data_IF_916192961502
#
_entry.id   IF_916192961502
#
_cell.length_a   1.000
_cell.length_b   1.000
_cell.length_c   1.000
_cell.angle_alpha   90.00
_cell.angle_beta   90.00
_cell.angle_gamma   90.00
#
_symmetry.space_group_name_H-M   'P 1'
#
loop_
_entity.id
_entity.type
_entity.pdbx_description
1 polymer ?
#
# COMPACT_ATOMS: atom_id res chain seq x y z
N UNK A 1 15.36 -3.35 4.00
CA UNK A 1 15.18 -4.76 3.18
C UNK A 1 17.08 -5.13 2.98
N UNK A 2 16.40 -6.78 3.48
CA UNK A 2 18.18 -7.29 3.69
C UNK A 2 18.47 -7.75 1.72
N UNK A 3 19.19 -7.46 1.36
CA UNK A 3 18.98 -7.78 -0.45
C UNK A 3 19.92 -9.20 -0.03
N UNK A 4 20.68 -9.46 0.75
CA UNK A 4 21.66 -10.91 1.01
C UNK A 4 20.25 -12.13 0.26
N UNK A 5 19.60 -12.16 1.56
CA UNK A 5 18.17 -13.36 1.75
C UNK A 5 17.28 -12.77 0.29
N UNK A 6 17.21 -11.62 -0.32
CA UNK A 6 16.07 -11.16 -1.14
C UNK A 6 16.39 -12.25 -2.54
N UNK A 7 15.77 -13.26 -2.88
CA UNK A 7 15.95 -13.80 -4.27
C UNK A 7 15.65 -12.76 -5.10
N UNK A 8 16.18 -11.99 -6.23
CA UNK A 8 15.53 -11.40 -8.02
C UNK A 8 16.28 -12.16 -8.41
N UNK A 9 14.80 -11.91 -9.76
CA UNK A 9 14.94 -12.50 -10.91
C UNK A 9 14.23 -11.38 -12.00
N UNK A 10 14.89 -11.47 -13.08
CA UNK A 10 14.69 -10.24 -14.10
C UNK A 10 13.79 -11.27 -15.26
N UNK A 11 12.39 -10.93 -15.52
CA UNK A 11 11.24 -11.74 -16.08
C UNK A 11 10.79 -10.29 -17.36
N UNK A 12 10.80 -10.96 -18.17
CA UNK A 12 9.98 -9.91 -19.34
C UNK A 12 8.57 -9.69 -19.70
N UNK A 13 8.31 -11.11 -19.71
CA UNK A 13 6.98 -11.65 -19.93
C UNK A 13 5.88 -12.00 -18.57
N UNK A 14 4.81 -11.55 -19.02
CA UNK A 14 4.22 -11.88 -18.15
C UNK A 14 3.48 -13.02 -18.09
N UNK A 15 3.38 -14.10 -18.85
CA UNK A 15 3.53 -15.76 -18.60
C UNK A 15 4.60 -16.14 -17.93
N UNK A 16 6.15 -15.43 -18.24
CA UNK A 16 7.04 -16.02 -17.04
C UNK A 16 7.49 -15.16 -16.02
N UNK A 17 6.82 -14.23 -15.73
CA UNK A 17 6.15 -14.32 -14.48
C UNK A 17 5.48 -14.88 -13.62
N UNK A 18 4.20 -15.18 -14.13
CA UNK A 18 3.48 -16.26 -13.11
C UNK A 18 3.64 -17.64 -13.22
N UNK A 19 4.03 -18.09 -14.06
CA UNK A 19 4.97 -19.90 -14.35
C UNK A 19 5.98 -19.47 -13.19
N UNK A 20 6.59 -17.84 -12.94
CA UNK A 20 7.84 -18.24 -11.87
C UNK A 20 7.21 -18.28 -10.56
N UNK A 21 6.29 -17.50 -10.19
CA UNK A 21 5.84 -17.67 -8.95
C UNK A 21 5.27 -18.62 -8.55
N UNK A 22 4.30 -19.50 -9.43
CA UNK A 22 3.94 -21.04 -9.33
C UNK A 22 4.61 -21.55 -8.74
N UNK A 23 5.97 -21.64 -9.61
CA UNK A 23 7.10 -22.33 -9.45
C UNK A 23 7.91 -22.32 -8.09
N UNK A 24 8.25 -21.02 -7.90
CA UNK A 24 8.25 -20.32 -6.39
C UNK A 24 7.74 -21.06 -5.10
N UNK A 25 6.73 -21.01 -5.68
CA UNK A 25 5.22 -21.38 -4.22
C UNK A 25 5.76 -22.63 -3.89
N UNK A 26 5.71 -23.44 -4.94
CA UNK A 26 5.35 -24.44 -5.46
C UNK A 26 6.41 -25.66 -4.61
N UNK A 27 7.98 -25.38 -4.91
CA UNK A 27 9.14 -25.52 -4.02
C UNK A 27 9.22 -24.89 -2.63
N UNK A 28 8.83 -23.82 -2.67
CA UNK A 28 8.68 -23.86 -1.02
C UNK A 28 7.66 -24.39 -0.27
N UNK A 29 7.09 -25.08 -0.90
CA UNK A 29 5.72 -25.64 0.27
C UNK A 29 6.30 -27.12 0.14
N UNK A 30 6.75 -27.70 -1.13
CA UNK A 30 7.93 -28.99 -0.22
C UNK A 30 8.67 -29.20 0.91
N UNK A 31 9.55 -27.89 0.90
CA UNK A 31 10.38 -27.97 1.76
C UNK A 31 10.07 -27.28 3.46
N UNK A 32 9.06 -26.04 3.06
CA UNK A 32 8.04 -26.15 4.06
C UNK A 32 6.92 -25.31 3.68
N UNK A 33 5.89 -25.81 4.58
CA UNK A 33 4.36 -25.56 4.38
C UNK A 33 3.83 -24.25 5.53
N UNK A 34 4.66 -23.74 6.29
CA UNK A 34 4.34 -22.77 7.17
C UNK A 34 5.42 -21.41 6.70
N UNK A 35 5.77 -21.37 5.89
CA UNK A 35 6.62 -20.23 5.79
C UNK A 35 6.04 -18.89 4.97
N UNK A 36 5.66 -17.94 5.74
CA UNK A 36 5.70 -16.61 5.35
C UNK A 36 6.30 -16.47 3.75
N UNK A 37 5.86 -16.16 2.42
CA UNK A 37 6.32 -15.94 1.53
C UNK A 37 5.85 -14.69 1.03
N UNK A 38 7.04 -13.81 0.91
CA UNK A 38 6.57 -12.23 0.00
C UNK A 38 6.92 -12.86 -1.51
N UNK A 39 6.43 -11.83 -2.86
CA UNK A 39 6.77 -12.07 -3.85
C UNK A 39 5.70 -10.49 -4.45
N UNK A 40 6.93 -10.04 -4.53
CA UNK A 40 6.99 -8.29 -5.24
C UNK A 40 6.68 -8.51 -6.39
N UNK A 41 6.31 -8.03 -7.28
CA UNK A 41 6.56 -7.96 -9.01
C UNK A 41 6.71 -5.92 -9.21
N UNK A 42 7.52 -5.83 -9.75
CA UNK A 42 7.84 -4.66 -9.98
C UNK A 42 8.65 -4.24 -11.70
N UNK A 43 7.29 -3.78 -12.45
CA UNK A 43 5.75 -3.65 -12.40
C UNK A 43 4.92 -4.58 -13.41
N UNK A 44 4.17 -4.97 -13.03
CA UNK A 44 2.93 -5.41 -14.64
C UNK A 44 3.19 -4.68 -15.67
N UNK A 45 3.06 -3.47 -15.76
CA UNK A 45 2.61 -1.88 -16.28
C UNK A 45 4.09 -2.65 -17.35
N UNK A 46 5.18 -2.60 -17.08
CA UNK A 46 6.57 -2.90 -17.99
C UNK A 46 6.46 -4.15 -18.78
N UNK A 47 5.97 -5.56 -18.25
CA UNK A 47 6.25 -6.30 -19.22
C UNK A 47 4.91 -6.63 -20.02
N UNK A 48 5.77 -7.23 -21.40
CA UNK A 48 5.46 -7.92 -22.58
C UNK A 48 4.27 -9.15 -22.13
N UNK A 49 3.44 -9.52 -23.21
CA UNK A 49 3.27 -11.04 -23.54
C UNK A 49 3.85 -11.34 -24.57
N UNK A 50 4.30 -13.08 -24.49
CA UNK A 50 5.06 -13.40 -25.52
C UNK A 50 4.49 -12.73 -27.05
N UNK A 51 3.23 -13.29 -27.17
CA UNK A 51 2.50 -12.77 -28.47
C UNK A 51 3.35 -10.89 -28.88
N UNK A 52 3.37 -10.19 -27.77
CA UNK A 52 3.85 -8.69 -27.94
C UNK A 52 5.12 -8.94 -28.02
N UNK A 53 5.83 -9.79 -28.29
CA UNK A 53 7.29 -9.99 -27.92
C UNK A 53 7.83 -10.74 -29.17
N UNK A 54 7.10 -11.16 -29.92
CA UNK A 54 7.25 -12.31 -31.10
C UNK A 54 6.39 -11.22 -32.07
N UNK A 55 6.15 -10.31 -31.64
CA UNK A 55 4.98 -9.31 -33.43
C UNK A 55 5.68 -8.51 -34.12
N UNK A 56 5.75 -8.15 -34.90
CA UNK A 56 6.25 -6.52 -35.92
C UNK A 56 5.79 -5.86 -34.94
N UNK A 57 6.03 -4.57 -34.98
CA UNK A 57 5.80 -3.04 -34.38
C UNK A 57 5.00 -2.30 -35.02
N UNK A 58 4.32 -3.05 -36.19
CA UNK A 58 3.43 -2.37 -36.50
C UNK A 58 1.80 -2.63 -36.99
N UNK A 59 2.18 -3.67 -36.05
CA UNK A 59 0.88 -4.74 -35.41
C UNK A 59 -0.09 -3.90 -34.09
N UNK A 60 -1.42 -3.48 -34.27
CA UNK A 60 -2.74 -2.85 -33.18
C UNK A 60 -2.90 -4.29 -33.17
N UNK A 61 -3.42 -3.93 -31.36
CA UNK A 61 -4.62 -5.24 -31.25
C UNK A 61 -4.25 -5.54 -29.65
N UNK A 62 -2.83 -5.19 -29.32
CA UNK A 62 -1.98 -5.87 -27.98
C UNK A 62 -2.39 -6.00 -26.70
N UNK A 63 -2.90 -4.38 -26.42
CA UNK A 63 -4.02 -4.47 -25.06
C UNK A 63 -4.77 -4.95 -24.82
N UNK A 64 -5.60 -5.81 -25.53
CA UNK A 64 -6.66 -6.86 -25.63
C UNK A 64 -5.81 -7.98 -25.44
N UNK A 65 -4.71 -8.83 -25.90
CA UNK A 65 -3.92 -9.92 -25.72
C UNK A 65 -3.40 -9.58 -24.20
N UNK A 66 -2.41 -8.93 -23.51
CA UNK A 66 -1.98 -8.66 -22.44
C UNK A 66 -3.22 -8.73 -20.97
N UNK A 67 -4.73 -8.28 -21.66
CA UNK A 67 -5.85 -8.48 -20.58
C UNK A 67 -6.51 -9.42 -20.41
N UNK A 68 -6.25 -10.53 -21.63
CA UNK A 68 -6.73 -12.10 -21.58
C UNK A 68 -5.47 -12.71 -20.55
N UNK A 69 -4.14 -12.71 -21.04
CA UNK A 69 -3.29 -13.25 -20.57
C UNK A 69 -3.35 -13.10 -18.92
N UNK A 70 -3.62 -11.96 -18.14
CA UNK A 70 -3.54 -11.56 -17.33
C UNK A 70 -4.75 -11.86 -16.10
N UNK A 71 -6.15 -12.24 -17.04
CA UNK A 71 -7.23 -12.90 -16.69
C UNK A 71 -6.96 -14.24 -16.18
N UNK A 72 -6.32 -15.12 -16.79
CA UNK A 72 -5.88 -16.23 -17.35
C UNK A 72 -5.18 -16.20 -15.94
N UNK A 73 -4.06 -16.11 -15.92
CA UNK A 73 -2.97 -15.88 -14.88
C UNK A 73 -3.31 -15.78 -13.48
N UNK A 74 -4.42 -14.54 -13.56
CA UNK A 74 -5.00 -14.09 -11.90
C UNK A 74 -5.77 -15.44 -11.59
N UNK A 75 -6.94 -15.84 -12.32
CA UNK A 75 -7.52 -16.91 -11.80
C UNK A 75 -6.49 -18.04 -11.20
N UNK A 76 -5.55 -18.31 -12.06
CA UNK A 76 -4.49 -19.68 -11.32
C UNK A 76 -4.17 -19.16 -10.59
N UNK A 77 -2.86 -18.23 -10.41
CA UNK A 77 -2.38 -17.70 -8.98
C UNK A 77 -3.28 -17.68 -7.95
N UNK A 78 -4.32 -17.32 -7.63
CA UNK A 78 -5.06 -17.03 -6.42
C UNK A 78 -5.64 -17.97 -6.09
N UNK A 79 -5.77 -19.09 -6.96
CA UNK A 79 -6.42 -20.46 -6.84
C UNK A 79 -4.87 -21.40 -5.81
N UNK A 80 -3.65 -20.94 -6.47
CA UNK A 80 -2.66 -21.52 -6.13
C UNK A 80 -2.27 -21.05 -4.64
N UNK A 81 -1.96 -19.28 -4.55
CA UNK A 81 -1.90 -19.17 -3.06
C UNK A 81 -3.08 -18.92 -2.10
N UNK A 82 -4.27 -19.26 -2.77
CA UNK A 82 -5.67 -19.52 -1.45
C UNK A 82 -4.79 -20.13 -0.68
N UNK A 83 -4.58 -19.91 0.89
CA UNK A 83 -4.43 -21.10 2.11
C UNK A 83 -2.53 -21.59 2.16
N UNK A 84 -1.91 -20.53 1.29
CA UNK A 84 -0.68 -20.48 1.07
C UNK A 84 0.47 -20.14 1.83
N UNK A 85 -0.10 -19.20 2.64
CA UNK A 85 0.79 -18.35 3.61
C UNK A 85 1.42 -17.34 2.39
N UNK A 86 1.24 -17.05 1.56
CA UNK A 86 1.89 -16.01 0.13
C UNK A 86 1.23 -14.50 0.51
N UNK A 87 2.09 -13.55 0.04
CA UNK A 87 1.60 -12.21 0.41
C UNK A 87 2.16 -11.95 -1.21
N UNK A 88 1.54 -11.28 -2.27
CA UNK A 88 1.86 -11.23 -3.59
C UNK A 88 1.59 -9.77 -3.64
N UNK A 89 2.27 -9.00 -4.08
CA UNK A 89 2.31 -7.83 -4.34
C UNK A 89 2.33 -7.14 -5.87
N UNK A 90 1.97 -6.59 -6.31
CA UNK A 90 2.19 -6.07 -7.58
C UNK A 90 2.10 -4.57 -7.54
N UNK A 91 3.71 -4.01 -8.58
CA UNK A 91 2.53 -2.81 -8.72
C UNK A 91 2.47 -2.26 -10.20
N UNK A 92 1.68 -1.14 -9.84
CA UNK A 92 1.26 -0.83 -11.56
C UNK A 92 1.31 0.61 -11.96
N UNK A 93 1.45 0.98 -13.28
CA UNK A 93 1.30 2.65 -13.61
C UNK A 93 -0.59 2.96 -13.36
N UNK A 94 -0.80 3.89 -13.25
CA UNK A 94 -2.06 4.90 -13.49
C UNK A 94 -2.66 5.32 -14.59
N UNK A 95 -3.13 5.28 -15.77
CA UNK A 95 -2.98 6.28 -16.80
C UNK A 95 -4.46 6.63 -16.49
N UNK A 96 -4.22 7.93 -17.32
CA UNK A 96 -5.53 8.98 -17.12
C UNK A 96 -6.31 7.97 -18.58
N UNK A 97 -7.84 8.01 -18.35
CA UNK A 97 -9.15 7.93 -19.18
C UNK A 97 -8.98 9.20 -20.12
N UNK A 98 -9.28 8.94 -21.10
CA UNK A 98 -9.15 10.05 -22.22
C UNK A 98 -10.91 10.26 -22.46
N UNK A 99 -11.41 11.41 -22.39
CA UNK A 99 -13.01 11.59 -22.41
C UNK A 99 -13.97 11.25 -20.90
N UNK A 100 -13.34 10.88 -20.29
CA UNK A 100 -14.14 10.88 -18.87
C UNK A 100 -14.56 11.99 -17.99
N UNK A 101 -15.60 12.74 -18.32
CA UNK A 101 -15.77 13.92 -17.30
C UNK A 101 -16.65 13.15 -16.25
N UNK A 102 -17.03 12.25 -15.66
CA UNK A 102 -17.48 11.82 -14.24
C UNK A 102 -16.84 10.51 -14.32
N UNK A 103 -16.85 10.37 -12.78
CA UNK A 103 -16.33 9.24 -11.99
C UNK A 103 -14.87 9.14 -11.80
N UNK A 104 -13.95 8.20 -11.82
CA UNK A 104 -12.62 7.54 -11.32
C UNK A 104 -11.93 7.73 -13.04
N UNK A 105 -11.22 8.98 -13.18
CA UNK A 105 -10.75 8.83 -14.75
C UNK A 105 -9.54 8.29 -14.67
N UNK A 106 -8.90 8.07 -13.35
CA UNK A 106 -7.43 6.75 -13.56
C UNK A 106 -7.78 5.05 -13.93
N UNK A 107 -6.97 4.68 -14.12
CA UNK A 107 -7.40 3.31 -15.36
C UNK A 107 -5.79 2.60 -14.98
N UNK A 108 -5.22 1.03 -14.54
CA UNK A 108 -4.15 0.82 -14.64
C UNK A 108 -4.17 0.00 -15.93
N UNK A 109 -2.79 -0.42 -16.87
CA UNK A 109 -2.66 -1.25 -17.83
C UNK A 109 -2.71 -2.70 -17.08
N UNK A 110 -3.73 -3.28 -17.94
CA UNK A 110 -3.75 -4.93 -17.82
C UNK A 110 -5.16 -4.97 -17.60
N UNK A 111 -6.09 -4.41 -17.54
CA UNK A 111 -7.42 -4.89 -18.14
C UNK A 111 -8.07 -4.63 -16.37
N UNK A 112 -9.35 -5.38 -16.19
CA UNK A 112 -9.93 -5.83 -15.21
C UNK A 112 -9.69 -6.49 -14.05
N UNK A 113 -9.04 -7.23 -14.54
CA UNK A 113 -8.64 -8.79 -13.90
C UNK A 113 -7.48 -8.61 -12.39
N UNK A 114 -6.74 -7.68 -12.73
CA UNK A 114 -6.01 -7.23 -11.42
C UNK A 114 -6.39 -6.85 -10.22
N UNK A 115 -7.26 -5.22 -10.78
CA UNK A 115 -8.38 -4.88 -9.73
C UNK A 115 -9.50 -5.95 -9.32
N UNK A 116 -9.77 -6.53 -9.89
CA UNK A 116 -10.95 -7.68 -9.69
C UNK A 116 -10.43 -8.99 -8.74
N UNK A 117 -9.61 -9.27 -8.56
CA UNK A 117 -8.38 -10.51 -8.18
C UNK A 117 -7.50 -9.73 -6.33
N UNK A 118 -7.19 -8.23 -6.81
CA UNK A 118 -6.30 -8.11 -5.30
C UNK A 118 -7.55 -8.06 -4.06
N UNK A 119 -7.04 -8.26 -3.18
CA UNK A 119 -7.59 -7.85 -1.76
C UNK A 119 -7.69 -6.94 -1.27
N UNK A 120 -6.63 -6.10 -1.60
CA UNK A 120 -6.48 -4.61 -0.94
C UNK A 120 -5.84 -3.88 -2.52
N UNK A 121 -6.11 -2.89 -2.23
CA UNK A 121 -5.44 -1.48 -3.53
C UNK A 121 -5.43 -0.03 -2.97
N UNK A 122 -3.81 -0.14 -3.06
CA UNK A 122 -3.30 1.33 -2.72
C UNK A 122 -3.11 1.80 -3.71
N UNK A 123 -3.68 3.34 -3.86
CA UNK A 123 -2.97 4.59 -4.67
C UNK A 123 -2.26 5.23 -4.24
N UNK A 124 -0.75 5.47 -4.38
CA UNK A 124 -0.10 6.44 -4.17
C UNK A 124 -0.02 7.88 -5.38
N UNK A 125 -0.22 8.78 -4.35
CA UNK A 125 0.08 10.22 -5.21
C UNK A 125 1.08 11.23 -4.59
N UNK A 126 1.87 11.98 -5.21
CA UNK A 126 2.56 12.70 -4.78
C UNK A 126 2.23 14.39 -4.26
N UNK A 127 2.13 14.59 -2.92
CA UNK A 127 1.66 16.21 -2.50
C UNK A 127 2.21 16.98 -2.84
N UNK A 128 3.34 17.08 -2.73
CA UNK A 128 4.16 18.22 -3.21
C UNK A 128 5.88 17.61 -2.97
N UNK A 129 7.00 18.81 -2.79
CA UNK A 129 8.56 18.84 -2.53
C UNK A 129 8.51 19.10 -1.08
N UNK A 130 9.38 17.97 -0.72
CA UNK A 130 10.04 18.73 1.04
C UNK A 130 11.29 19.36 0.54
N UNK A 131 11.30 20.67 0.88
CA UNK A 131 12.20 21.72 0.97
C UNK A 131 13.65 21.48 2.13
N UNK A 132 14.64 21.75 2.07
CA UNK A 132 15.60 21.85 3.19
C UNK A 132 15.52 23.52 3.38
N UNK A 133 16.46 24.37 4.24
CA UNK A 133 17.02 25.41 4.55
C UNK A 133 16.94 26.57 3.12
N UNK A 134 18.49 25.62 2.31
CA UNK A 134 18.73 25.93 1.25
C UNK A 134 18.01 25.87 -0.14
N UNK A 135 16.56 25.47 -0.25
CA UNK A 135 15.55 25.23 -1.25
C UNK A 135 15.80 24.00 -1.99
N UNK A 136 16.60 23.07 -1.55
CA UNK A 136 17.31 21.62 -2.10
C UNK A 136 15.90 21.01 -1.92
N UNK A 137 15.19 20.10 -2.91
CA UNK A 137 14.38 19.22 -2.54
C UNK A 137 15.01 17.82 -2.10
N UNK A 138 14.63 17.62 -1.23
CA UNK A 138 15.23 16.56 -0.25
C UNK A 138 14.19 15.35 0.04
N UNK A 139 13.17 16.01 -0.42
CA UNK A 139 11.76 14.42 -0.77
C UNK A 139 11.00 15.25 -1.45
N UNK A 140 9.85 13.91 -0.89
CA UNK A 140 8.06 13.95 -1.46
C UNK A 140 7.35 13.62 -0.10
N UNK A 141 6.43 14.55 -0.45
CA UNK A 141 5.30 14.40 0.73
C UNK A 141 4.31 13.17 -0.38
N UNK A 142 4.02 12.18 0.15
CA UNK A 142 3.11 11.01 -0.60
C UNK A 142 1.86 10.97 0.54
N UNK A 143 0.71 10.92 -0.57
CA UNK A 143 -0.64 10.33 -0.01
C UNK A 143 -0.42 9.02 -0.42
N UNK A 144 -0.77 8.00 0.47
CA UNK A 144 -1.34 6.59 0.33
C UNK A 144 -2.98 6.20 0.95
N UNK A 145 -3.76 5.86 -0.66
CA UNK A 145 -5.10 5.66 -0.47
C UNK A 145 -5.34 4.48 -0.67
N UNK A 146 -6.43 3.61 0.59
CA UNK A 146 -6.80 2.12 0.32
C UNK A 146 -8.16 2.36 -0.66
N UNK A 147 -8.11 2.49 -2.15
CA UNK A 147 -9.11 2.45 -2.84
C UNK A 147 -9.94 0.88 -3.10
N UNK A 148 -9.73 -0.03 -1.97
CA UNK A 148 -9.87 -1.38 -1.78
C UNK A 148 -9.49 -2.14 -1.32
N UNK A 149 -10.51 -2.29 -0.35
CA UNK A 149 -9.94 -3.65 0.76
C UNK A 149 -11.28 -4.48 1.46
N UNK A 150 -10.72 -5.85 0.99
CA UNK A 150 -11.58 -7.03 1.80
C UNK A 150 -11.17 -7.39 3.33
N UNK A 151 -10.34 -6.55 3.58
CA UNK A 151 -9.69 -7.15 4.83
C UNK A 151 -10.16 -6.17 6.04
N UNK A 152 -10.94 -4.60 5.52
CA UNK A 152 -11.22 -4.09 6.68
C UNK A 152 -11.92 -2.94 5.62
N UNK A 153 -12.71 -1.74 6.22
CA UNK A 153 -12.73 -0.31 5.54
C UNK A 153 -12.01 0.21 4.46
N UNK A 154 -12.50 0.31 3.53
CA UNK A 154 -11.73 0.96 2.30
C UNK A 154 -11.93 2.83 2.66
N UNK A 155 -10.86 3.32 1.63
CA UNK A 155 -11.28 4.58 1.95
C UNK A 155 -10.49 5.62 2.42
N UNK A 156 -9.67 4.58 3.30
CA UNK A 156 -8.36 5.25 4.07
C UNK A 156 -7.62 5.82 3.56
N UNK A 157 -6.85 6.85 4.18
CA UNK A 157 -5.20 7.55 3.36
C UNK A 157 -4.48 7.94 4.45
N UNK A 158 -3.65 7.65 4.22
CA UNK A 158 -2.25 8.29 4.95
C UNK A 158 -1.37 9.07 4.50
N UNK A 159 -0.82 10.19 5.03
CA UNK A 159 0.38 10.92 4.39
C UNK A 159 1.40 10.59 5.05
N UNK A 160 2.73 10.69 4.10
CA UNK A 160 4.01 10.73 4.74
C UNK A 160 5.10 11.29 3.76
N UNK A 161 6.28 11.59 4.63
CA UNK A 161 6.94 12.31 3.82
C UNK A 161 7.98 11.03 3.40
N UNK A 162 8.69 10.89 2.24
CA UNK A 162 9.35 10.01 1.84
C UNK A 162 11.15 10.96 1.31
N UNK A 163 12.03 10.66 1.79
CA UNK A 163 13.45 11.41 2.00
C UNK A 163 14.13 10.65 1.30
N UNK A 164 14.72 11.14 0.18
CA UNK A 164 15.57 10.69 -1.13
C UNK A 164 17.09 10.30 -0.44
N UNK A 165 17.20 10.09 0.89
CA UNK A 165 18.74 9.97 1.62
C UNK A 165 18.25 8.39 2.04
N UNK A 166 17.08 8.58 3.14
CA UNK A 166 16.80 7.49 3.99
C UNK A 166 15.35 6.84 3.70
N UNK A 167 14.52 7.55 3.09
CA UNK A 167 13.24 6.87 2.64
C UNK A 167 11.56 7.06 3.73
N UNK A 168 11.27 6.15 4.05
CA UNK A 168 10.04 6.79 4.27
C UNK A 168 10.59 7.08 6.32
N UNK A 169 9.80 8.45 6.33
CA UNK A 169 9.91 8.73 7.51
C UNK A 169 8.88 8.20 8.18
N UNK A 170 8.99 7.15 9.15
CA UNK A 170 8.05 5.96 9.55
C UNK A 170 7.79 7.36 10.85
N UNK A 171 8.87 6.77 11.75
CA UNK A 171 8.65 7.96 13.16
C UNK A 171 7.91 9.18 13.25
N UNK A 172 7.93 9.85 12.35
CA UNK A 172 7.62 11.11 12.27
C UNK A 172 6.05 10.97 11.18
N UNK A 173 5.64 10.22 10.72
CA UNK A 173 4.29 9.55 10.50
C UNK A 173 3.89 9.44 12.17
N UNK A 174 4.39 8.78 12.36
CA UNK A 174 3.63 8.58 13.93
C UNK A 174 2.94 9.71 14.69
N UNK A 175 4.12 10.61 14.94
CA UNK A 175 4.11 11.65 15.78
C UNK A 175 3.37 12.56 15.20
N UNK A 176 2.64 12.57 13.75
CA UNK A 176 1.60 13.61 12.99
C UNK A 176 0.24 13.02 13.69
N UNK A 177 0.10 11.14 13.31
CA UNK A 177 -1.14 10.69 13.80
C UNK A 177 -1.04 10.95 15.22
N UNK A 178 -0.54 10.61 16.19
CA UNK A 178 -0.60 10.59 17.60
C UNK A 178 -1.39 12.76 17.52
N UNK A 179 -0.88 13.36 17.18
CA UNK A 179 -1.23 14.45 17.09
C UNK A 179 -2.71 14.63 16.76
N UNK A 180 -3.14 13.95 15.89
CA UNK A 180 -4.15 14.09 15.05
C UNK A 180 -5.12 13.02 15.66
N UNK A 181 -5.08 12.39 16.78
CA UNK A 181 -5.64 11.23 16.96
C UNK A 181 -5.66 12.04 18.66
N UNK A 182 -4.78 12.92 19.27
CA UNK A 182 -4.38 13.92 20.51
C UNK A 182 -3.81 12.63 21.62
N UNK A 183 -3.45 12.04 21.33
CA UNK A 183 -2.51 11.36 21.75
C UNK A 183 -0.99 11.53 22.64
N UNK A 184 -1.42 13.02 22.07
CA UNK A 184 0.00 13.71 22.36
C UNK A 184 -0.76 15.07 22.56
N UNK A 185 -0.11 15.81 23.71
CA UNK A 185 -0.16 17.25 23.74
C UNK A 185 1.02 18.57 23.40
N UNK A 186 0.59 19.11 22.29
CA UNK A 186 1.62 20.14 21.62
C UNK A 186 1.56 21.11 22.80
N UNK A 187 2.23 21.94 23.11
CA UNK A 187 2.74 23.21 23.20
C UNK A 187 4.10 23.88 22.62
N UNK A 188 3.53 24.87 21.96
CA UNK A 188 4.75 25.19 20.97
C UNK A 188 5.60 24.43 20.02
N UNK A 189 6.94 24.42 20.31
CA UNK A 189 7.87 23.20 19.98
C UNK A 189 8.09 21.88 20.94
N UNK A 190 7.20 21.66 22.04
CA UNK A 190 7.02 20.78 23.24
C UNK A 190 6.22 19.67 22.61
N UNK A 191 6.34 18.73 22.90
CA UNK A 191 5.14 17.49 23.03
C UNK A 191 5.40 16.71 24.50
N UNK A 192 4.01 16.27 24.95
CA UNK A 192 4.16 15.89 25.77
C UNK A 192 3.11 14.79 25.83
N UNK A 193 3.82 13.54 26.03
CA UNK A 193 2.90 12.13 25.61
C UNK A 193 2.75 11.30 27.55
N UNK A 194 1.95 10.53 27.74
CA UNK A 194 2.05 10.11 29.18
C UNK A 194 1.92 8.25 28.29
N UNK A 195 3.08 7.44 29.14
CA UNK A 195 2.77 6.29 28.68
C UNK A 195 2.05 5.54 29.57
N UNK A 196 1.84 4.01 29.78
CA UNK A 196 1.39 2.97 30.26
C UNK A 196 1.63 3.20 31.65
N UNK A 197 2.47 3.28 32.36
CA UNK A 197 2.39 3.71 33.23
C UNK A 197 2.22 5.61 34.12
N UNK A 198 1.47 6.02 33.68
CA UNK A 198 1.23 7.44 33.80
C UNK A 198 2.11 8.25 33.64
N UNK A 199 3.47 7.64 33.62
CA UNK A 199 4.55 8.59 33.17
C UNK A 199 4.49 9.59 31.97
N UNK A 200 4.85 10.88 32.22
CA UNK A 200 4.85 11.80 31.46
C UNK A 200 6.66 12.11 30.21
N UNK A 201 6.09 11.82 29.36
CA UNK A 201 7.26 12.78 28.67
C UNK A 201 7.36 13.69 28.00
N UNK A 202 8.24 14.35 28.20
CA UNK A 202 8.70 16.12 27.34
C UNK A 202 9.52 15.79 26.10
N UNK A 203 9.54 16.00 25.03
CA UNK A 203 9.95 15.94 24.32
C UNK A 203 10.05 16.82 23.04
N UNK A 204 10.67 17.10 21.88
CA UNK A 204 10.83 17.65 20.91
C UNK A 204 10.64 16.96 19.46
N UNK A 205 10.08 17.49 18.74
CA UNK A 205 10.09 16.50 17.76
C UNK A 205 11.31 15.79 16.79
N UNK A 206 12.31 16.71 16.75
CA UNK A 206 13.81 15.84 16.79
C UNK A 206 14.20 14.52 17.33
N UNK A 207 13.42 14.43 18.75
CA UNK A 207 14.07 13.78 19.59
C UNK A 207 12.63 12.72 20.14
N UNK A 208 11.78 12.94 19.48
CA UNK A 208 10.82 11.53 19.29
C UNK A 208 11.63 10.52 18.66
N UNK A 209 12.67 9.92 17.70
CA UNK A 209 13.23 9.14 17.66
C UNK A 209 14.09 8.52 18.97
N UNK A 210 14.42 8.76 20.08
CA UNK A 210 15.22 8.53 21.04
C UNK A 210 14.16 8.38 22.15
N UNK A 211 12.93 8.62 21.94
CA UNK A 211 11.95 8.38 22.75
C UNK A 211 11.35 6.84 22.56
N UNK A 212 11.19 6.66 21.40
CA UNK A 212 10.99 4.99 20.73
C UNK A 212 12.44 4.32 20.64
N UNK A 213 13.31 4.33 20.98
CA UNK A 213 14.56 3.66 20.59
C UNK A 213 13.93 2.68 21.94
N UNK A 214 13.34 3.08 23.00
CA UNK A 214 12.86 1.79 23.93
C UNK A 214 11.79 1.00 23.41
N UNK A 215 11.94 -0.30 23.12
CA UNK A 215 11.15 -1.21 22.26
C UNK A 215 9.65 -1.47 23.54
N UNK A 216 9.33 -1.27 24.81
CA UNK A 216 8.25 -1.01 25.26
C UNK A 216 7.17 0.24 25.14
N UNK A 217 8.04 1.09 24.92
CA UNK A 217 7.59 2.55 24.76
C UNK A 217 6.75 2.46 23.50
N UNK A 218 7.65 2.27 22.21
CA UNK A 218 7.75 2.08 21.07
C UNK A 218 6.52 0.95 20.43
N UNK A 219 6.16 -0.14 21.63
CA UNK A 219 5.15 -0.88 20.76
C UNK A 219 3.99 -0.34 21.89
N UNK A 220 4.22 0.19 22.96
CA UNK A 220 2.76 0.78 23.68
C UNK A 220 2.28 2.12 22.56
N UNK A 221 3.35 3.03 22.07
CA UNK A 221 2.83 3.69 21.30
C UNK A 221 2.04 3.86 20.11
N UNK A 222 2.47 2.35 19.22
CA UNK A 222 1.68 1.90 17.90
C UNK A 222 0.73 1.14 18.34
N UNK A 223 0.69 0.53 19.39
CA UNK A 223 -0.59 -0.13 19.91
C UNK A 223 -1.80 0.96 20.15
N UNK A 224 -1.65 1.76 21.02
CA UNK A 224 -2.35 3.58 21.19
C UNK A 224 -2.63 4.14 19.71
N UNK A 225 -1.53 3.92 18.81
CA UNK A 225 -2.25 4.48 17.68
C UNK A 225 -2.87 3.75 16.86
N UNK A 226 -2.88 2.28 17.13
CA UNK A 226 -3.76 1.12 16.41
C UNK A 226 -4.97 1.14 16.46
N UNK A 227 -5.12 1.17 18.18
CA UNK A 227 -6.31 1.30 18.48
C UNK A 227 -7.18 2.72 18.17
N UNK A 228 -6.51 4.02 17.86
CA UNK A 228 -7.44 5.00 17.84
C UNK A 228 -7.79 4.94 16.35
N UNK A 229 -6.91 4.38 15.69
CA UNK A 229 -6.60 4.58 13.72
C UNK A 229 -7.41 2.98 13.23
N UNK A 230 -7.62 1.72 14.21
CA UNK A 230 -8.32 0.90 13.31
C UNK A 230 -9.43 1.03 14.03
N UNK A 231 -10.76 0.89 13.33
CA UNK A 231 -12.11 0.99 13.54
C UNK A 231 -12.22 -0.54 13.63
N UNK A 232 -12.55 -1.34 14.69
CA UNK A 232 -12.90 -1.88 15.60
C UNK A 232 -14.31 -2.12 15.07
N UNK A 233 -14.71 -2.98 14.33
CA UNK A 233 -15.94 -3.69 14.32
C UNK A 233 -16.78 -3.70 15.43
N UNK A 234 -17.34 -2.88 16.10
CA UNK A 234 -18.77 -3.56 17.38
C UNK A 234 -19.65 -4.00 16.72
N UNK A 235 -19.66 -5.38 16.62
CA UNK A 235 -20.81 -5.97 16.23
C UNK A 235 -22.20 -5.84 16.78
N UNK A 236 -22.13 -4.34 17.68
CA UNK A 236 -23.52 -4.28 18.19
C UNK A 236 -24.18 -2.98 17.95
N UNK A 237 -24.97 -2.44 17.25
CA UNK A 237 -25.56 -1.60 16.79
C UNK A 237 -25.34 -0.22 16.44
N UNK A 238 -24.71 0.21 15.16
CA UNK A 238 -25.25 1.20 13.94
C UNK A 238 -26.78 1.06 14.24
N UNK A 239 -27.62 1.37 15.00
CA UNK A 239 -28.96 2.14 14.50
C UNK A 239 -28.93 3.30 13.65
N UNK A 240 -29.44 2.37 11.96
CA UNK A 240 -30.37 3.66 10.91
C UNK A 240 -29.86 5.02 11.59
N UNK A 241 -30.15 5.53 12.77
CA UNK A 241 -30.36 6.77 13.08
C UNK A 241 -29.08 7.53 13.36
N UNK A 242 -27.65 6.87 13.48
CA UNK A 242 -26.51 7.41 13.23
C UNK A 242 -25.94 7.43 11.78
N UNK A 243 -26.22 7.06 10.92
CA UNK A 243 -26.18 6.94 9.74
C UNK A 243 -26.39 8.48 8.91
N UNK A 244 -25.29 9.85 9.13
CA UNK A 244 -25.77 10.86 8.60
C UNK A 244 -25.10 10.62 6.85
N UNK A 245 -25.81 10.45 5.58
CA UNK A 245 -25.45 10.57 4.28
C UNK A 245 -25.70 12.12 4.10
N UNK A 246 -24.23 12.73 3.85
CA UNK A 246 -23.76 14.20 3.43
C UNK A 246 -23.65 14.00 1.89
N UNK A 247 -24.01 13.16 1.96
CA UNK A 247 -23.89 12.66 -0.19
C UNK A 247 -25.03 12.99 -0.32
N UNK A 248 -25.66 13.70 -0.97
CA UNK A 248 -26.99 13.54 -2.08
C UNK A 248 -26.54 12.99 -3.18
N UNK A 249 -26.85 11.82 -3.48
CA UNK A 249 -27.40 11.05 -4.73
C UNK A 249 -28.20 11.57 -5.14
N UNK A 250 -28.39 12.74 -6.38
CA UNK A 250 -30.12 13.18 -6.57
C UNK A 250 -30.06 11.93 -7.86
N UNK A 251 -31.03 11.14 -7.65
CA UNK A 251 -32.00 10.63 -8.47
C UNK A 251 -32.21 11.37 -9.50
N UNK A 252 -31.55 10.91 -10.65
CA UNK A 252 -32.04 11.28 -12.08
C UNK A 252 -31.55 10.48 -12.87
#
# INVERSE_FOLDING_TARGET
>A
IDTDTMLYVHLETVEDIFDTIETIVTKIRESSKDKLVTILVDSLAAASTKVEMDADFDKDGWATSKAIVLSKAMRKITQLIARQKVCLIFTNQLRQKLGVMFGDPWTTSGGKALPFHASTRIRLKNMGQIKDNKKDTIGIKIRAQVIKNRLGPPLRSAEFPLFFDKGIDDFGSWLTVMKDHKLVKQAGAWYTFVDQDDKEHEFQSKDFGALISDVDTQKYIYDSICEKVIIKYDSGQLGIDDVTTEDGFADE
#
